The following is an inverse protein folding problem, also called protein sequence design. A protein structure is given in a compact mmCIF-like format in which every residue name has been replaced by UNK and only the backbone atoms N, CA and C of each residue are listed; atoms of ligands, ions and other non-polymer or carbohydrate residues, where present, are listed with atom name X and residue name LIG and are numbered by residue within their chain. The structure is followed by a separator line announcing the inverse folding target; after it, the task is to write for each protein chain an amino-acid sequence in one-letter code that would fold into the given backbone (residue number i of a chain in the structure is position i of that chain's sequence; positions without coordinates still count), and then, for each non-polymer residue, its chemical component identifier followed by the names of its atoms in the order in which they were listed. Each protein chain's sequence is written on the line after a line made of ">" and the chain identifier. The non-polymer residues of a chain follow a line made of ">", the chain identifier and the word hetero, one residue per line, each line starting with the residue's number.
data_IF_357575856554
#
_entry.id   IF_357575856554
#
_cell.length_a   1.000
_cell.length_b   1.000
_cell.length_c   1.000
_cell.angle_alpha   90.00
_cell.angle_beta   90.00
_cell.angle_gamma   90.00
#
_symmetry.space_group_name_H-M   'P 1'
#
loop_
_entity.id
_entity.type
_entity.pdbx_description
1 polymer ?
#
# COMPACT_ATOMS: atom_id res chain seq x y z
N UNK A 1 9.01 19.81 -45.66
CA UNK A 1 8.47 18.37 -45.64
C UNK A 1 8.16 18.26 -44.12
N UNK A 2 7.01 17.12 -43.77
CA UNK A 2 6.78 17.90 -42.48
C UNK A 2 7.64 16.73 -41.26
N UNK A 3 7.78 17.73 -40.77
CA UNK A 3 8.56 17.06 -39.02
C UNK A 3 7.54 17.20 -38.29
N UNK A 4 6.55 16.37 -38.62
CA UNK A 4 5.22 16.08 -36.88
C UNK A 4 6.22 14.85 -36.35
N UNK A 5 7.00 15.45 -35.00
CA UNK A 5 7.14 15.07 -33.84
C UNK A 5 6.42 14.27 -33.06
N UNK A 6 5.93 13.13 -33.62
CA UNK A 6 4.76 11.79 -33.50
C UNK A 6 4.94 11.52 -31.27
N UNK A 7 5.34 12.79 -31.12
CA UNK A 7 5.31 12.77 -29.07
C UNK A 7 4.25 13.01 -28.44
N UNK A 8 3.22 13.92 -29.54
CA UNK A 8 1.97 14.13 -28.37
C UNK A 8 1.16 12.72 -28.77
N UNK A 9 1.54 11.38 -28.47
CA UNK A 9 0.92 10.14 -28.49
C UNK A 9 0.07 10.12 -27.23
N UNK A 10 -1.24 10.54 -27.10
CA UNK A 10 -2.10 9.68 -26.27
C UNK A 10 -2.27 10.10 -24.53
N UNK A 11 -2.91 10.54 -24.31
CA UNK A 11 -3.29 10.60 -22.29
C UNK A 11 -2.65 9.19 -22.33
N UNK A 12 -1.49 8.91 -21.80
CA UNK A 12 -1.26 7.56 -21.54
C UNK A 12 -1.65 7.39 -19.98
N UNK A 13 -2.65 6.30 -19.64
CA UNK A 13 -2.98 5.95 -18.40
C UNK A 13 -1.86 5.47 -17.42
N UNK A 14 -1.88 6.26 -16.65
CA UNK A 14 -0.72 5.85 -14.97
C UNK A 14 -0.63 4.75 -14.49
N UNK A 15 0.53 3.76 -14.90
CA UNK A 15 0.35 2.22 -14.31
C UNK A 15 0.51 2.58 -12.94
N UNK A 16 -0.13 2.72 -12.02
CA UNK A 16 -0.17 2.83 -10.82
C UNK A 16 0.37 1.35 -10.23
N UNK A 17 0.36 0.15 -10.51
CA UNK A 17 1.25 -0.66 -9.69
C UNK A 17 2.35 -0.47 -10.44
N UNK A 18 3.17 -0.47 -11.36
CA UNK A 18 4.39 -0.16 -11.68
C UNK A 18 5.38 1.46 -10.27
N UNK A 19 4.11 2.08 -10.50
CA UNK A 19 4.56 3.29 -9.71
C UNK A 19 4.44 2.74 -8.07
N UNK A 20 4.17 2.29 -7.59
CA UNK A 20 4.00 1.78 -6.63
C UNK A 20 4.45 0.99 -6.05
N UNK A 21 4.84 -0.22 -6.97
CA UNK A 21 6.46 -0.85 -6.73
C UNK A 21 7.62 0.05 -6.57
N UNK A 22 8.05 0.82 -7.35
CA UNK A 22 8.82 1.65 -7.31
C UNK A 22 9.31 2.31 -6.46
N UNK A 23 8.16 2.63 -5.07
CA UNK A 23 7.58 3.30 -4.13
C UNK A 23 8.39 2.14 -3.14
N UNK A 24 7.92 0.99 -3.06
CA UNK A 24 8.37 -0.36 -2.25
C UNK A 24 9.48 -0.22 -1.75
N UNK A 25 10.04 -0.29 -3.26
CA UNK A 25 11.75 0.03 -3.23
C UNK A 25 12.52 1.05 -2.40
N UNK A 26 11.91 2.31 -2.17
CA UNK A 26 12.37 3.56 -2.56
C UNK A 26 11.24 4.25 -1.96
N UNK A 27 10.85 3.92 -0.04
CA UNK A 27 9.80 4.76 0.10
C UNK A 27 9.72 6.10 0.59
N UNK A 28 11.06 7.00 -0.02
CA UNK A 28 10.97 8.26 0.15
C UNK A 28 10.84 8.95 -0.96
N UNK A 29 10.58 7.80 -2.02
CA UNK A 29 9.99 8.49 -3.26
C UNK A 29 8.80 8.74 -3.35
N UNK A 30 7.90 8.56 -2.66
CA UNK A 30 6.44 9.36 -2.27
C UNK A 30 6.86 10.83 -2.21
N UNK A 31 7.14 11.17 -1.66
CA UNK A 31 7.11 12.60 -1.42
C UNK A 31 8.03 13.55 -2.44
N UNK A 32 8.71 12.83 -3.13
CA UNK A 32 9.49 13.91 -4.70
C UNK A 32 9.25 13.79 -5.58
N UNK A 33 8.33 12.58 -6.19
CA UNK A 33 7.60 11.40 -7.23
C UNK A 33 6.78 12.77 -8.11
N UNK A 34 7.68 12.00 -9.29
CA UNK A 34 6.52 13.75 -10.42
C UNK A 34 5.17 12.77 -10.17
N UNK A 35 4.74 11.21 -9.91
CA UNK A 35 3.47 11.12 -9.66
C UNK A 35 2.64 11.81 -8.54
N UNK A 36 3.21 12.23 -7.25
CA UNK A 36 2.82 12.53 -6.11
C UNK A 36 1.72 13.60 -6.51
N UNK A 37 1.80 14.17 -7.46
CA UNK A 37 0.44 15.36 -7.66
C UNK A 37 -0.73 14.78 -7.99
N UNK A 38 -0.58 13.08 -9.15
CA UNK A 38 -1.82 12.98 -9.48
C UNK A 38 -1.98 11.50 -8.04
N UNK A 39 -1.40 11.28 -6.92
CA UNK A 39 -1.84 10.73 -6.04
C UNK A 39 -3.57 11.36 -5.04
N UNK A 40 -4.27 10.86 -4.99
CA UNK A 40 -5.48 10.68 -4.22
C UNK A 40 -5.03 11.50 -2.94
N UNK A 41 -5.68 12.31 -2.33
CA UNK A 41 -5.06 12.73 -0.75
C UNK A 41 -5.25 11.80 0.42
N UNK A 42 -6.57 11.29 0.26
CA UNK A 42 -6.49 9.92 1.63
C UNK A 42 -5.11 9.17 1.52
N UNK A 43 -5.71 8.56 0.63
CA UNK A 43 -3.92 7.91 -0.20
C UNK A 43 -2.51 8.40 0.37
N UNK A 44 -2.72 9.75 -0.49
CA UNK A 44 -1.23 10.16 0.72
C UNK A 44 -1.04 10.11 1.88
N UNK A 45 -2.19 10.50 2.77
CA UNK A 45 -2.03 10.70 3.87
C UNK A 45 -1.60 9.45 4.75
N UNK A 46 -2.35 8.19 4.42
CA UNK A 46 -2.22 6.86 4.62
C UNK A 46 -0.89 6.85 4.36
N UNK A 47 0.02 6.98 3.43
CA UNK A 47 1.19 6.31 3.04
C UNK A 47 2.45 7.30 3.62
N UNK A 48 1.70 8.47 4.09
CA UNK A 48 3.10 9.67 4.49
C UNK A 48 3.13 10.12 5.85
N UNK A 49 2.02 9.67 6.86
CA UNK A 49 1.75 10.20 7.66
C UNK A 49 2.22 8.58 8.87
N UNK A 50 2.98 7.96 8.18
CA UNK A 50 3.55 6.63 9.19
C UNK A 50 5.60 6.82 9.14
N UNK A 51 5.96 5.88 9.81
CA UNK A 51 7.28 5.38 9.91
C UNK A 51 7.82 4.60 8.45
N UNK A 52 8.99 4.84 8.28
CA UNK A 52 9.83 4.33 6.78
C UNK A 52 9.24 2.57 6.82
N UNK A 53 9.19 1.95 7.84
CA UNK A 53 9.05 0.67 7.68
C UNK A 53 7.71 0.68 7.87
N UNK A 54 6.58 0.96 8.04
CA UNK A 54 5.11 0.68 8.24
C UNK A 54 4.86 1.45 6.81
N UNK A 55 5.47 2.46 5.79
CA UNK A 55 5.19 2.94 4.87
C UNK A 55 5.25 2.35 3.58
N UNK A 56 6.20 1.14 3.97
CA UNK A 56 6.69 0.09 2.75
C UNK A 56 5.51 -1.18 3.05
N UNK A 57 4.99 -1.07 4.46
CA UNK A 57 4.08 -2.28 4.42
C UNK A 57 2.94 -1.93 4.20
N UNK A 58 2.40 -0.57 4.14
CA UNK A 58 1.26 -0.35 3.31
C UNK A 58 1.48 0.15 1.89
N UNK A 59 2.68 0.18 1.39
CA UNK A 59 2.65 0.26 -0.33
C UNK A 59 2.40 -0.76 -0.64
N UNK A 60 3.21 -1.96 0.37
CA UNK A 60 2.55 -3.26 -0.52
C UNK A 60 1.17 -3.52 -0.51
N UNK A 61 0.44 -3.28 0.60
CA UNK A 61 -1.12 -3.15 0.95
C UNK A 61 -1.82 -2.71 -0.48
N UNK A 62 -1.31 -1.52 -0.55
CA UNK A 62 -1.76 -0.63 -1.75
C UNK A 62 -1.90 -1.77 -3.18
N UNK A 63 -0.38 -1.78 -3.31
CA UNK A 63 0.09 -3.19 -4.49
C UNK A 63 -1.26 -3.62 -4.39
N UNK A 64 -1.40 -4.97 -3.91
CA UNK A 64 -2.32 -5.91 -3.41
C UNK A 64 -4.11 -5.42 -3.88
N UNK A 65 -4.14 -4.23 -3.15
CA UNK A 65 -5.44 -3.45 -3.14
C UNK A 65 -5.40 -2.95 -5.22
N UNK A 66 -4.84 -2.75 -5.70
CA UNK A 66 -4.47 -2.28 -6.96
C UNK A 66 -4.33 -2.82 -8.35
N UNK A 67 -4.63 -4.06 -7.84
CA UNK A 67 -4.43 -5.50 -8.48
C UNK A 67 -6.00 -5.76 -8.67
N UNK A 68 -6.67 -5.59 -7.70
CA UNK A 68 -8.71 -5.62 -7.49
C UNK A 68 -9.18 -4.28 -7.97
N UNK A 69 -8.77 -3.00 -7.49
CA UNK A 69 -9.40 -1.84 -7.66
C UNK A 69 -8.46 -0.63 -8.35
N UNK A 70 -9.25 0.18 -9.15
CA UNK A 70 -8.56 1.46 -9.37
C UNK A 70 -8.49 2.23 -8.59
N UNK A 71 -7.08 3.34 -8.91
CA UNK A 71 -6.79 4.30 -7.62
C UNK A 71 -8.03 5.07 -7.36
N UNK A 72 -8.95 5.52 -8.39
CA UNK A 72 -10.44 6.21 -7.68
C UNK A 72 -10.92 5.64 -7.09
N UNK A 73 -11.38 4.10 -7.17
CA UNK A 73 -12.31 3.16 -6.93
C UNK A 73 -11.53 3.30 -4.90
N UNK A 74 -10.67 2.84 -4.99
CA UNK A 74 -9.84 3.10 -3.57
C UNK A 74 -10.01 4.32 -3.05
N UNK A 75 -10.07 5.56 -3.17
CA UNK A 75 -10.10 6.65 -3.11
C UNK A 75 -11.87 7.08 -2.45
N UNK A 76 -12.41 6.53 -3.21
CA UNK A 76 -13.98 7.01 -3.08
C UNK A 76 -14.26 5.90 -1.62
N UNK A 77 -14.02 4.53 -2.23
CA UNK A 77 -14.28 3.34 -0.87
C UNK A 77 -13.46 3.00 0.24
N UNK A 78 -12.45 4.43 0.41
CA UNK A 78 -10.87 4.29 1.06
C UNK A 78 -11.10 3.49 2.41
N UNK A 79 -11.97 3.64 3.50
CA UNK A 79 -12.95 3.45 4.70
C UNK A 79 -13.12 1.95 4.74
N UNK A 80 -13.94 1.46 3.90
CA UNK A 80 -14.40 0.14 3.33
C UNK A 80 -13.31 -0.62 3.43
N UNK A 81 -13.00 -0.57 2.13
CA UNK A 81 -11.56 -1.41 1.33
C UNK A 81 -9.90 -1.53 2.52
N UNK A 82 -10.01 -0.69 3.06
CA UNK A 82 -8.32 -0.27 3.78
C UNK A 82 -8.88 -0.83 4.56
N UNK A 83 -10.15 -0.69 5.75
CA UNK A 83 -10.03 -1.32 6.99
C UNK A 83 -10.12 -2.53 6.96
N UNK A 84 -10.95 -2.80 5.75
CA UNK A 84 -11.33 -4.78 5.59
C UNK A 84 -9.65 -5.01 5.23
N UNK A 85 -8.94 -4.35 5.00
CA UNK A 85 -7.76 -5.09 4.65
C UNK A 85 -6.48 -5.63 5.99
N UNK A 86 -6.47 -4.20 6.47
CA UNK A 86 -6.12 -4.53 7.94
C UNK A 86 -6.34 -5.30 9.14
N UNK A 87 -7.63 -5.71 8.89
CA UNK A 87 -8.14 -7.17 9.86
C UNK A 87 -7.48 -8.37 8.99
N UNK A 88 -6.91 -8.39 7.96
CA UNK A 88 -6.64 -9.85 7.86
C UNK A 88 -5.06 -9.59 7.94
N UNK A 89 -4.64 -8.69 7.98
CA UNK A 89 -2.97 -8.53 9.07
C UNK A 89 -3.02 -8.46 10.10
N UNK A 90 -3.83 -8.03 11.17
CA UNK A 90 -3.74 -8.46 13.02
C UNK A 90 -3.57 -9.89 12.80
N UNK A 91 -4.78 -10.50 11.95
CA UNK A 91 -5.00 -11.84 12.17
C UNK A 91 -4.20 -13.27 12.38
N UNK A 92 -2.85 -12.76 11.41
CA UNK A 92 -1.51 -13.39 11.53
C UNK A 92 -0.59 -12.83 12.75
N UNK A 93 -1.03 -11.91 13.35
CA UNK A 93 -0.13 -11.14 14.55
C UNK A 93 -0.73 -12.07 15.96
N UNK A 94 -1.99 -12.56 15.98
CA UNK A 94 -2.63 -12.89 16.69
C UNK A 94 -2.27 -14.44 16.90
N UNK A 95 -1.68 -15.56 15.88
CA UNK A 95 -1.15 -16.73 15.83
C UNK A 95 0.58 -16.84 16.61
N UNK A 96 1.05 -15.49 16.86
CA UNK A 96 2.16 -15.47 17.59
C UNK A 96 2.07 -15.81 19.45
N UNK A 97 0.61 -15.38 19.67
CA UNK A 97 0.44 -14.95 21.12
C UNK A 97 0.08 -16.71 21.44
N UNK A 98 -0.77 -17.25 21.01
CA UNK A 98 -0.99 -18.81 20.67
C UNK A 98 0.13 -19.54 20.94
N UNK A 99 1.16 -19.12 20.32
CA UNK A 99 2.49 -19.85 20.51
C UNK A 99 3.30 -19.81 21.98
N UNK A 100 2.88 -18.28 22.52
CA UNK A 100 3.63 -18.42 23.99
C UNK A 100 2.77 -18.93 24.95
N UNK A 101 1.26 -19.35 24.79
CA UNK A 101 1.01 -19.47 26.10
C UNK A 101 0.96 -21.40 25.96
N UNK A 102 1.21 -21.21 24.84
CA UNK A 102 1.81 -22.88 24.09
C UNK A 102 2.64 -23.27 24.93
N UNK A 103 4.20 -22.54 25.71
CA UNK A 103 5.23 -22.98 26.27
C UNK A 103 4.89 -22.10 27.39
N UNK A 104 4.06 -22.03 28.47
CA UNK A 104 4.10 -21.84 29.63
C UNK A 104 3.79 -23.19 30.26
N UNK A 105 5.30 -23.02 31.08
CA UNK A 105 4.75 -24.73 31.74
C UNK A 105 3.84 -25.09 32.34
N UNK A 106 2.89 -25.96 32.28
CA UNK A 106 1.93 -26.25 33.00
C UNK A 106 2.67 -26.82 34.29
N UNK A 107 2.47 -25.74 35.75
CA UNK A 107 3.05 -25.58 36.99
C UNK A 107 2.07 -27.17 37.52
N UNK A 108 2.44 -27.99 37.62
CA UNK A 108 2.12 -29.34 38.12
C UNK A 108 1.64 -29.07 39.70
N UNK A 109 0.29 -29.07 39.90
CA UNK A 109 0.05 -28.81 41.25
C UNK A 109 0.28 -29.80 41.92
N UNK A 110 0.66 -29.62 43.72
CA UNK A 110 1.54 -30.51 44.11
C UNK A 110 -0.24 -31.14 45.09
#
# INVERSE_FOLDING_TARGET
>A
MKDLRPYIDESQEIDWIEVFKTYRQKPRLIIHSKYQKFIPQKIKSYLLETSLTERKTRTDQMISLLELYSLSEIEEKFVEIVLQTTEFVEKDESSSLMIYDALSPKVRAK
#
